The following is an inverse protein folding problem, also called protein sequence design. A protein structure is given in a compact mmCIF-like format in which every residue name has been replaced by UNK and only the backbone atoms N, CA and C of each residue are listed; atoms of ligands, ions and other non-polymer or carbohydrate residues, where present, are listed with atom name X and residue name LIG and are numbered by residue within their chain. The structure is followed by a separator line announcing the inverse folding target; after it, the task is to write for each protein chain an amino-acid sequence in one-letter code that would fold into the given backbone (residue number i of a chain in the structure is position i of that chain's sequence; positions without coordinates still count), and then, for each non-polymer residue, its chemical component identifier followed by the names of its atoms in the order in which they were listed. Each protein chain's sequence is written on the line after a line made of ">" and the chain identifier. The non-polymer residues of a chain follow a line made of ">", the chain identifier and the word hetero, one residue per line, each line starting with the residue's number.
data_IF_877825867768
#
_entry.id   IF_877825867768
#
_cell.length_a   1.000
_cell.length_b   1.000
_cell.length_c   1.000
_cell.angle_alpha   90.00
_cell.angle_beta   90.00
_cell.angle_gamma   90.00
#
_symmetry.space_group_name_H-M   'P 1'
#
loop_
_entity.id
_entity.type
_entity.pdbx_description
1 polymer ?
#
# COMPACT_ATOMS: atom_id res chain seq x y z
N UNK A 1 -9.51 -14.90 35.10
CA UNK A 1 -9.36 -14.56 34.00
C UNK A 1 -10.10 -14.86 32.88
N UNK A 2 -10.79 -14.56 31.99
CA UNK A 2 -10.99 -15.11 30.59
C UNK A 2 -9.64 -15.34 29.74
N UNK A 3 -9.65 -16.93 29.53
CA UNK A 3 -8.17 -17.12 28.92
C UNK A 3 -8.32 -17.00 27.45
N UNK A 4 -7.45 -15.45 27.28
CA UNK A 4 -7.24 -15.12 25.83
C UNK A 4 -6.74 -15.95 25.07
N UNK A 5 -6.93 -16.57 23.68
CA UNK A 5 -5.88 -17.15 23.21
C UNK A 5 -5.69 -16.12 21.74
N UNK A 6 -4.85 -16.25 21.25
CA UNK A 6 -4.00 -15.59 20.19
C UNK A 6 -3.79 -16.55 18.91
N UNK A 7 -4.67 -16.15 18.00
CA UNK A 7 -5.07 -17.25 16.86
C UNK A 7 -3.93 -16.36 15.70
N UNK A 8 -3.60 -17.11 14.81
CA UNK A 8 -2.46 -17.01 14.02
C UNK A 8 -3.99 -16.28 12.86
N UNK A 9 -3.72 -15.55 11.95
CA UNK A 9 -4.66 -15.14 11.19
C UNK A 9 -4.33 -15.89 9.41
N UNK A 10 -5.57 -16.47 9.17
CA UNK A 10 -5.01 -17.92 8.00
C UNK A 10 -5.78 -16.96 6.92
N UNK A 11 -5.65 -17.65 5.65
CA UNK A 11 -5.75 -17.33 4.13
C UNK A 11 -7.01 -18.22 3.88
N UNK A 12 -8.35 -17.37 3.94
CA UNK A 12 -9.64 -18.08 3.57
C UNK A 12 -9.28 -19.02 2.27
N UNK A 13 -8.66 -19.22 1.61
CA UNK A 13 -8.68 -19.76 0.50
C UNK A 13 -8.02 -21.08 0.39
N UNK A 14 -6.54 -20.84 1.07
CA UNK A 14 -5.33 -21.97 1.22
C UNK A 14 -5.04 -22.33 2.56
N UNK A 15 -5.51 -21.61 3.79
CA UNK A 15 -5.50 -21.98 4.87
C UNK A 15 -3.66 -21.94 5.66
N UNK A 16 -3.03 -21.14 4.48
CA UNK A 16 -1.89 -20.90 5.04
C UNK A 16 -2.04 -19.37 5.83
N UNK A 17 -0.84 -18.96 6.53
CA UNK A 17 -0.44 -17.92 7.73
C UNK A 17 0.00 -16.86 6.76
N UNK A 18 -1.32 -15.75 7.32
CA UNK A 18 -1.11 -14.24 6.75
C UNK A 18 -0.12 -13.89 7.94
N UNK A 19 0.46 -12.65 7.12
CA UNK A 19 1.63 -11.43 7.73
C UNK A 19 0.58 -10.47 7.56
N UNK A 20 0.28 -10.35 8.96
CA UNK A 20 -0.98 -8.94 8.70
C UNK A 20 -0.53 -7.96 10.41
N UNK A 21 -0.23 -6.81 10.18
CA UNK A 21 -0.15 -5.80 11.02
C UNK A 21 -1.54 -5.03 11.74
N UNK A 22 -1.69 -4.89 13.11
CA UNK A 22 -3.09 -4.00 13.81
C UNK A 22 -3.80 -3.29 12.60
N UNK A 23 -2.80 -2.20 11.62
CA UNK A 23 -3.70 -1.26 10.93
C UNK A 23 -3.94 -1.30 9.65
N UNK A 24 -3.51 -3.36 8.86
CA UNK A 24 -3.96 -3.07 8.03
C UNK A 24 -5.60 -3.45 7.19
N UNK A 25 -5.80 -2.29 6.09
CA UNK A 25 -7.01 -2.61 5.73
C UNK A 25 -7.10 -3.54 4.18
N UNK A 26 -5.91 -4.53 4.27
CA UNK A 26 -5.97 -4.97 3.11
C UNK A 26 -4.90 -5.89 3.39
N UNK A 27 -4.91 -7.36 3.26
CA UNK A 27 -3.74 -8.39 3.04
C UNK A 27 -3.33 -8.89 1.49
N UNK A 28 -2.66 -10.02 1.81
CA UNK A 28 -2.41 -10.46 0.00
C UNK A 28 -1.49 -11.30 1.04
N UNK A 29 -2.20 -12.63 0.14
CA UNK A 29 -1.83 -14.51 0.24
C UNK A 29 -0.28 -14.51 -0.66
N UNK A 30 0.55 -14.48 0.11
CA UNK A 30 1.71 -14.98 -0.89
C UNK A 30 1.68 -16.40 -1.25
N UNK A 31 1.59 -17.31 -0.55
CA UNK A 31 1.11 -18.57 -1.07
C UNK A 31 0.30 -19.18 -2.30
N UNK A 32 -1.57 -18.03 -2.14
CA UNK A 32 -1.96 -18.56 -3.53
C UNK A 32 -2.21 -17.20 -4.34
N UNK A 33 -1.72 -16.45 -3.53
CA UNK A 33 -1.79 -14.91 -4.23
C UNK A 33 -3.24 -14.40 -4.71
N UNK A 34 -3.88 -14.88 -3.38
CA UNK A 34 -5.14 -13.82 -3.02
C UNK A 34 -5.55 -12.62 -2.35
N UNK A 35 -5.72 -11.49 -2.74
CA UNK A 35 -6.44 -10.58 -1.73
C UNK A 35 -7.47 -10.17 -1.09
N UNK A 36 -7.33 -9.93 -0.14
CA UNK A 36 -8.47 -9.63 0.87
C UNK A 36 -8.57 -7.72 1.14
N UNK A 37 -9.65 -7.49 1.15
CA UNK A 37 -10.35 -5.97 2.31
C UNK A 37 -10.68 -6.52 3.45
N UNK A 38 -10.34 -5.89 4.92
CA UNK A 38 -10.49 -6.06 5.97
C UNK A 38 -11.88 -5.10 6.29
N UNK A 39 -12.97 -5.76 6.31
CA UNK A 39 -14.73 -4.93 6.23
C UNK A 39 -14.74 -5.43 8.10
N UNK A 40 -15.08 -4.68 8.61
CA UNK A 40 -15.51 -4.92 10.07
C UNK A 40 -14.88 -6.32 10.87
N UNK A 41 -13.45 -6.64 10.09
CA UNK A 41 -12.97 -7.63 11.06
C UNK A 41 -13.69 -9.12 10.22
N UNK A 42 -14.10 -9.02 8.95
CA UNK A 42 -14.18 -9.97 7.75
C UNK A 42 -13.17 -9.60 6.75
N UNK A 43 -13.22 -10.74 5.83
CA UNK A 43 -11.68 -11.12 4.64
C UNK A 43 -13.16 -10.90 3.41
N UNK A 44 -12.66 -9.77 2.59
CA UNK A 44 -13.75 -9.62 1.60
C UNK A 44 -12.42 -10.02 0.57
N UNK A 45 -12.92 -10.59 -0.13
CA UNK A 45 -12.27 -11.09 -1.44
C UNK A 45 -12.45 -9.82 -2.70
N UNK A 46 -11.21 -9.52 -3.06
CA UNK A 46 -10.40 -8.05 -3.88
C UNK A 46 -9.45 -8.48 -5.11
N UNK A 47 -9.82 -7.88 -6.03
CA UNK A 47 -8.62 -8.23 -6.96
C UNK A 47 -7.38 -7.22 -7.16
N UNK A 48 -5.90 -8.37 -6.65
CA UNK A 48 -5.01 -7.54 -6.70
C UNK A 48 -4.38 -7.32 -7.73
N UNK A 49 -4.24 -6.27 -8.62
CA UNK A 49 -3.19 -5.79 -9.47
C UNK A 49 -1.64 -5.28 -9.46
N UNK A 50 -1.21 -6.25 -9.52
CA UNK A 50 0.58 -5.41 -9.49
C UNK A 50 0.97 -4.77 -10.65
N UNK A 51 1.18 -3.68 -10.67
CA UNK A 51 1.95 -2.67 -11.73
C UNK A 51 3.10 -3.33 -12.13
N UNK A 52 2.90 -3.68 -13.38
CA UNK A 52 4.77 -3.65 -13.59
C UNK A 52 5.98 -2.27 -14.18
N UNK A 53 6.82 -2.67 -13.65
CA UNK A 53 7.67 -1.70 -13.42
C UNK A 53 7.54 -1.01 -14.93
N UNK A 54 7.74 -0.30 -15.81
CA UNK A 54 8.07 0.66 -17.14
C UNK A 54 9.06 0.62 -16.99
N UNK A 55 10.15 -0.91 -17.62
CA UNK A 55 10.97 -1.09 -18.02
C UNK A 55 11.57 0.13 -18.84
N UNK A 56 12.91 0.57 -19.36
CA UNK A 56 13.47 1.61 -19.99
C UNK A 56 14.64 0.56 -19.81
N UNK A 57 15.77 -0.08 -20.81
CA UNK A 57 16.24 -0.97 -20.77
C UNK A 57 17.62 -0.59 -19.92
N UNK A 58 17.94 0.64 -19.96
CA UNK A 58 19.10 1.24 -19.40
C UNK A 58 18.92 2.55 -17.65
N UNK A 59 17.48 2.46 -17.34
CA UNK A 59 17.23 3.66 -16.22
C UNK A 59 16.76 2.65 -14.70
N UNK A 60 17.18 3.23 -13.91
CA UNK A 60 17.11 2.59 -12.36
C UNK A 60 15.47 2.59 -12.31
N UNK A 61 15.11 1.78 -11.46
CA UNK A 61 14.19 1.14 -11.21
C UNK A 61 13.54 2.74 -10.31
N UNK A 62 12.63 3.56 -11.18
CA UNK A 62 11.39 4.74 -10.39
C UNK A 62 10.53 3.97 -9.90
N UNK A 63 10.03 3.42 -8.71
CA UNK A 63 8.77 3.08 -8.27
C UNK A 63 7.99 4.57 -7.77
N UNK A 64 7.15 5.22 -8.84
CA UNK A 64 6.28 5.92 -8.96
C UNK A 64 5.34 5.44 -7.95
N UNK A 65 5.02 6.24 -6.77
CA UNK A 65 3.51 5.94 -5.81
C UNK A 65 2.31 6.15 -6.83
N UNK A 66 1.87 4.83 -7.02
CA UNK A 66 0.78 4.49 -7.93
C UNK A 66 -0.86 4.99 -7.44
N UNK A 67 -0.84 5.78 -6.41
CA UNK A 67 -1.80 6.16 -6.15
C UNK A 67 -2.87 7.24 -7.35
N UNK A 68 -3.50 6.76 -8.07
CA UNK A 68 -4.68 7.50 -8.90
C UNK A 68 -5.41 7.86 -7.74
N UNK A 69 -5.21 9.35 -7.13
CA UNK A 69 -6.20 9.89 -6.30
C UNK A 69 -6.78 10.78 -7.38
N UNK A 70 -8.56 10.44 -7.84
CA UNK A 70 -9.28 11.73 -8.21
C UNK A 70 -9.58 12.60 -7.25
N UNK A 71 -8.79 13.92 -6.74
CA UNK A 71 -8.83 14.70 -5.95
C UNK A 71 -8.62 16.02 -6.68
N UNK A 72 -9.31 17.23 -5.86
CA UNK A 72 -8.92 18.81 -6.00
C UNK A 72 -8.41 19.34 -5.40
N UNK A 73 -7.22 19.72 -5.32
CA UNK A 73 -5.63 20.16 -4.87
C UNK A 73 -6.32 21.97 -4.64
N UNK A 74 -6.66 22.53 -3.66
CA UNK A 74 -6.46 23.68 -3.32
C UNK A 74 -4.72 24.18 -2.52
N UNK A 75 -4.28 24.96 -3.25
CA UNK A 75 -3.43 25.26 -2.73
C UNK A 75 -3.13 26.82 -2.32
N UNK A 76 -3.12 26.48 -0.69
CA UNK A 76 -3.97 27.58 0.11
C UNK A 76 -2.19 29.23 0.38
N UNK A 77 -1.36 28.31 -0.09
CA UNK A 77 -0.03 29.08 0.07
C UNK A 77 1.18 28.35 -0.92
N UNK A 78 1.83 29.30 -1.41
CA UNK A 78 3.12 29.06 -1.90
C UNK A 78 4.41 30.26 -1.51
N UNK A 79 5.22 29.57 -0.39
CA UNK A 79 6.15 30.45 -0.42
C UNK A 79 7.51 30.14 -0.82
N UNK A 80 8.32 30.77 -1.63
CA UNK A 80 9.73 30.96 -2.61
C UNK A 80 10.48 31.47 -1.91
N UNK A 81 11.79 31.11 -1.37
CA UNK A 81 12.66 32.04 -0.77
C UNK A 81 13.87 31.17 -1.91
N UNK A 82 14.00 32.04 -2.80
CA UNK A 82 15.20 32.18 -4.09
C UNK A 82 15.64 33.29 -4.20
N UNK A 83 17.10 33.76 -3.28
CA UNK A 83 17.90 35.30 -3.95
C UNK A 83 18.76 34.54 -4.56
N UNK A 84 18.75 35.54 -5.74
CA UNK A 84 19.77 35.65 -7.08
C UNK A 84 21.34 35.67 -5.77
N UNK A 85 22.47 34.71 -6.12
CA UNK A 85 23.80 35.36 -5.71
C UNK A 85 24.15 35.77 -7.01
N UNK A 86 24.27 36.52 -7.24
CA UNK A 86 25.49 37.21 -8.40
C UNK A 86 25.98 38.03 -7.46
N UNK A 87 27.16 37.35 -6.70
CA UNK A 87 28.35 38.63 -6.85
C UNK A 87 29.22 38.87 -7.46
N UNK A 88 29.15 40.79 -7.72
CA UNK A 88 30.29 41.26 -8.54
C UNK A 88 31.40 41.16 -7.38
#
# INVERSE_FOLDING_TARGET
>A
MPDIKIEAVKCINCGSGLVTEINDFAVYCTNCGSGFEIISGEFVPVEVNFASAAFREEAELIYKPFWFLKTTIEVLERTAAGGNFLKN
#
